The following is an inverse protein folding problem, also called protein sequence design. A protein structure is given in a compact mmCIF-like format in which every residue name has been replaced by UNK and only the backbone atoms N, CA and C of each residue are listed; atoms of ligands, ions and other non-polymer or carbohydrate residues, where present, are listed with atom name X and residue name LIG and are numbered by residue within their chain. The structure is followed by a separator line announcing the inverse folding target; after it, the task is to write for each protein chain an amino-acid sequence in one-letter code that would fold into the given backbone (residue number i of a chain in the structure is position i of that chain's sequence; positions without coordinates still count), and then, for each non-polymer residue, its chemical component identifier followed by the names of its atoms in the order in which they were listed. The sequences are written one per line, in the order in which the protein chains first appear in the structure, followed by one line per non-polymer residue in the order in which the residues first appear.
data_IF_764720715807
#
_entry.id   IF_764720715807
#
_cell.length_a   1.000
_cell.length_b   1.000
_cell.length_c   1.000
_cell.angle_alpha   90.00
_cell.angle_beta   90.00
_cell.angle_gamma   90.00
#
_symmetry.space_group_name_H-M   'P 1'
#
loop_
_entity.id
_entity.type
_entity.pdbx_description
1 polymer ?
#
# COMPACT_ATOMS: atom_id res chain seq x y z
N UNK A 1 12.84 5.21 14.83
CA UNK A 1 12.56 3.69 14.26
C UNK A 1 12.70 3.88 12.74
N UNK A 2 13.12 2.59 12.52
CA UNK A 2 13.55 2.34 11.02
C UNK A 2 11.97 1.87 10.60
N UNK A 3 11.76 2.49 9.18
CA UNK A 3 10.12 2.05 8.76
C UNK A 3 10.56 0.47 8.25
N UNK A 4 9.43 -0.34 8.63
CA UNK A 4 9.40 -1.55 8.33
C UNK A 4 8.91 -1.78 6.99
N UNK A 5 9.87 -2.32 5.99
CA UNK A 5 9.54 -2.48 4.20
C UNK A 5 9.14 -4.29 4.61
N UNK A 6 8.42 -4.68 3.70
CA UNK A 6 8.03 -6.09 3.31
C UNK A 6 7.76 -6.56 1.92
N UNK A 7 8.44 -7.51 1.50
CA UNK A 7 8.44 -7.77 0.14
C UNK A 7 7.54 -9.38 -0.02
N UNK A 8 6.14 -9.24 -0.90
CA UNK A 8 5.66 -10.34 -1.13
C UNK A 8 5.40 -10.47 -2.52
N UNK A 9 4.10 -11.56 -2.71
CA UNK A 9 3.24 -11.59 -3.75
C UNK A 9 2.21 -12.26 -4.14
N UNK A 10 1.12 -11.84 -4.93
CA UNK A 10 -0.19 -12.48 -5.35
C UNK A 10 0.20 -13.44 -6.41
N UNK A 11 0.60 -14.81 -6.72
CA UNK A 11 0.43 -15.53 -7.75
C UNK A 11 1.18 -14.61 -8.93
N UNK A 12 2.62 -14.34 -8.51
CA UNK A 12 3.53 -13.79 -8.99
C UNK A 12 3.57 -12.52 -9.32
N UNK A 13 2.35 -11.51 -8.77
CA UNK A 13 2.01 -10.67 -9.07
C UNK A 13 2.91 -9.84 -7.48
N UNK A 14 4.05 -9.06 -7.50
CA UNK A 14 5.22 -8.97 -6.44
C UNK A 14 4.74 -7.22 -6.15
N UNK A 15 4.73 -7.15 -5.05
CA UNK A 15 4.55 -6.10 -4.34
C UNK A 15 6.15 -5.63 -2.88
N UNK A 16 5.94 -4.33 -3.01
CA UNK A 16 6.50 -3.63 -1.69
C UNK A 16 5.74 -3.03 -1.42
N UNK A 17 5.52 -3.41 0.33
CA UNK A 17 4.47 -3.93 1.27
C UNK A 17 5.25 -2.64 1.93
N UNK A 18 4.50 -1.52 2.63
CA UNK A 18 4.55 -0.66 3.81
C UNK A 18 3.37 -0.21 4.90
N UNK A 19 3.81 -1.33 5.58
CA UNK A 19 2.99 -1.23 7.11
C UNK A 19 2.87 0.36 7.58
N UNK A 20 2.11 1.05 7.64
CA UNK A 20 1.85 2.40 8.01
C UNK A 20 0.85 2.64 9.00
N UNK A 21 0.89 1.90 10.09
CA UNK A 21 -0.31 1.89 11.10
C UNK A 21 -0.69 2.98 11.54
N UNK A 22 0.11 3.85 11.95
CA UNK A 22 -0.04 4.94 12.74
C UNK A 22 -0.32 6.06 11.76
N UNK A 23 -0.39 6.18 10.24
CA UNK A 23 0.09 6.89 9.42
C UNK A 23 0.84 8.16 9.38
N UNK A 24 2.44 7.60 10.19
CA UNK A 24 3.46 8.97 9.98
C UNK A 24 4.30 8.53 9.83
N UNK A 25 4.90 7.40 8.92
CA UNK A 25 5.71 7.34 8.28
C UNK A 25 5.74 7.70 6.66
N UNK A 26 4.59 7.54 5.72
CA UNK A 26 4.76 8.02 4.59
C UNK A 26 3.83 9.22 4.82
N UNK A 27 4.56 10.25 3.88
CA UNK A 27 3.55 11.73 3.89
C UNK A 27 2.03 11.98 4.07
N UNK A 28 1.41 12.32 4.50
CA UNK A 28 0.01 12.33 4.55
C UNK A 28 -0.96 12.96 2.98
N UNK A 29 -0.18 13.58 2.47
CA UNK A 29 -0.39 13.88 1.31
C UNK A 29 -0.70 12.72 -0.11
N UNK A 30 0.14 12.13 0.84
CA UNK A 30 0.26 10.65 -0.60
C UNK A 30 1.96 9.81 -0.34
N UNK A 31 1.68 8.65 -1.42
CA UNK A 31 2.73 8.09 -1.98
C UNK A 31 3.46 9.16 -2.89
N UNK A 32 4.59 9.57 -3.11
CA UNK A 32 5.51 10.24 -3.69
C UNK A 32 5.55 8.96 -4.93
N UNK A 33 4.81 9.74 -6.34
CA UNK A 33 5.36 8.66 -7.29
C UNK A 33 6.61 8.67 -8.08
N UNK A 34 7.51 9.44 -7.58
CA UNK A 34 8.60 9.04 -8.06
C UNK A 34 9.81 8.00 -6.66
N UNK A 35 9.11 8.27 -5.43
CA UNK A 35 9.23 7.67 -4.31
C UNK A 35 9.28 5.84 -4.72
N UNK A 36 7.96 5.63 -5.45
CA UNK A 36 7.53 4.68 -5.85
C UNK A 36 8.02 4.27 -6.97
N UNK A 37 8.74 4.78 -7.74
CA UNK A 37 9.21 4.43 -9.16
C UNK A 37 10.84 3.81 -8.45
N UNK A 38 11.10 4.67 -7.84
CA UNK A 38 12.74 3.98 -7.11
C UNK A 38 12.64 2.82 -6.07
N UNK A 39 11.49 2.93 -5.43
CA UNK A 39 11.24 1.21 -4.74
C UNK A 39 11.24 0.01 -5.51
N UNK A 40 10.30 0.77 -6.66
CA UNK A 40 9.87 -0.88 -8.13
C UNK A 40 11.23 -1.43 -8.72
N UNK A 41 12.21 0.19 -8.97
CA UNK A 41 13.04 -0.28 -9.72
C UNK A 41 13.91 -1.69 -9.12
N UNK A 42 14.21 -2.08 -10.43
CA UNK A 42 14.17 -4.25 -9.66
C UNK A 42 16.33 -4.11 -9.78
N UNK A 43 16.50 -3.16 -10.35
CA UNK A 43 18.22 -3.16 -10.15
C UNK A 43 18.35 -2.03 -8.67
N UNK A 44 17.67 -0.66 -8.82
CA UNK A 44 18.32 -0.11 -8.02
C UNK A 44 17.34 0.58 -7.03
N UNK A 45 16.50 -0.56 -7.07
CA UNK A 45 15.26 -0.58 -5.73
C UNK A 45 15.65 -2.09 -4.86
N UNK A 46 13.78 -2.17 -4.69
CA UNK A 46 13.71 -3.18 -3.56
C UNK A 46 13.18 -4.23 -5.29
N UNK A 47 12.10 -3.84 -6.18
CA UNK A 47 12.03 -4.53 -7.12
C UNK A 47 10.40 -5.22 -6.89
N UNK A 48 8.92 -4.32 -7.78
CA UNK A 48 7.79 -4.82 -7.36
C UNK A 48 6.78 -4.27 -8.86
N UNK A 49 5.93 -5.37 -9.22
CA UNK A 49 4.81 -4.77 -9.82
C UNK A 49 4.04 -3.33 -9.41
N UNK A 50 4.21 -2.88 -8.14
CA UNK A 50 3.54 -1.77 -7.95
C UNK A 50 4.14 -1.81 -5.91
N UNK A 51 3.89 -0.69 -5.27
CA UNK A 51 3.45 -0.74 -3.84
C UNK A 51 2.47 -0.79 -3.06
N UNK A 52 2.23 -1.19 -2.09
CA UNK A 52 1.10 -1.15 -1.23
C UNK A 52 1.15 -0.68 0.00
N UNK A 53 1.14 0.45 0.45
CA UNK A 53 1.15 0.97 1.93
C UNK A 53 -0.25 0.42 2.34
N UNK A 54 0.08 -0.20 3.51
CA UNK A 54 -1.22 -0.97 4.71
C UNK A 54 -1.37 0.14 5.53
N UNK A 55 -2.76 1.10 5.49
CA UNK A 55 -2.72 2.37 6.26
C UNK A 55 -4.44 2.48 6.91
N UNK A 56 -4.52 2.95 8.21
CA UNK A 56 -5.73 2.88 8.14
C UNK A 56 -6.65 4.22 7.21
N UNK A 57 -7.81 3.91 7.29
CA UNK A 57 -8.66 4.64 5.98
C UNK A 57 -8.46 6.14 6.56
N UNK A 58 -8.81 6.76 7.91
CA UNK A 58 -8.56 8.15 8.42
C UNK A 58 -7.24 8.97 7.88
N UNK A 59 -6.44 7.83 7.64
CA UNK A 59 -4.94 8.57 7.08
C UNK A 59 -4.95 8.83 5.57
N UNK A 60 -5.88 8.74 4.86
CA UNK A 60 -5.41 8.44 3.49
C UNK A 60 -6.54 9.75 2.53
N UNK A 61 -6.23 10.89 2.51
CA UNK A 61 -6.81 12.04 2.12
C UNK A 61 -8.48 12.44 1.26
N UNK A 62 -7.90 10.66 0.30
CA UNK A 62 -9.13 10.91 -1.02
C UNK A 62 -9.92 9.51 -0.44
N UNK A 63 -10.08 9.04 0.74
CA UNK A 63 -10.50 7.42 1.35
C UNK A 63 -12.17 7.70 0.82
N UNK A 64 -12.46 8.99 1.26
CA UNK A 64 -13.89 9.37 1.42
C UNK A 64 -14.70 9.51 0.41
N UNK A 65 -13.83 9.76 -0.71
CA UNK A 65 -14.19 10.07 -2.54
C UNK A 65 -13.93 8.39 -2.69
N UNK A 66 -13.65 8.00 -2.88
CA UNK A 66 -13.53 6.63 -3.26
C UNK A 66 -14.17 5.35 -2.32
N UNK A 67 -14.58 5.53 -1.55
CA UNK A 67 -14.79 4.66 -0.71
C UNK A 67 -16.98 4.92 -0.45
N UNK A 68 -16.58 6.02 -0.55
CA UNK A 68 -18.25 6.76 -0.37
C UNK A 68 -18.64 6.32 1.08
N UNK A 69 -20.37 6.22 1.19
CA UNK A 69 -21.24 5.37 2.03
C UNK A 69 -20.42 4.04 2.54
N UNK A 70 -19.72 3.12 2.27
CA UNK A 70 -18.39 2.04 3.11
C UNK A 70 -17.43 2.85 3.67
N UNK A 71 -17.14 3.91 3.91
CA UNK A 71 -15.84 4.94 4.96
C UNK A 71 -15.74 4.39 6.34
N UNK A 72 -17.15 3.91 6.73
CA UNK A 72 -17.34 3.59 7.96
C UNK A 72 -16.85 2.13 8.17
N UNK A 73 -17.19 1.44 7.69
CA UNK A 73 -17.10 -0.19 7.67
C UNK A 73 -15.23 -0.06 7.32
N UNK A 74 -14.75 0.58 7.00
CA UNK A 74 -13.45 0.54 6.09
C UNK A 74 -12.63 0.91 7.22
N UNK A 75 -12.06 0.42 8.17
CA UNK A 75 -10.95 0.30 8.87
C UNK A 75 -9.37 1.08 8.26
N UNK A 76 -9.06 -0.29 6.88
CA UNK A 76 -7.74 -0.50 6.83
C UNK A 76 -7.79 0.19 5.17
N UNK A 77 -6.90 0.68 4.57
CA UNK A 77 -7.40 0.92 3.05
C UNK A 77 -6.22 0.58 2.17
N UNK A 78 -6.05 0.26 1.20
CA UNK A 78 -4.68 -0.35 0.21
C UNK A 78 -4.47 0.69 -0.42
N UNK A 79 -3.58 1.62 -0.41
CA UNK A 79 -2.65 3.07 -0.78
C UNK A 79 -1.90 1.88 -1.98
N UNK A 80 -2.64 1.82 -3.13
CA UNK A 80 -1.64 0.78 -4.20
C UNK A 80 -1.56 2.14 -4.81
N UNK A 81 0.30 1.50 -5.52
CA UNK A 81 0.31 2.30 -6.28
C UNK A 81 1.32 1.53 -7.42
N UNK A 82 0.79 1.21 -9.13
CA UNK A 82 1.24 0.45 -9.85
C UNK A 82 2.75 0.98 -9.82
N UNK A 83 4.39 0.75 -10.49
CA UNK A 83 5.54 0.49 -10.54
C UNK A 83 6.05 1.72 -11.19
N UNK A 84 5.07 2.48 -12.06
CA UNK A 84 5.08 3.87 -12.46
C UNK A 84 4.80 5.44 -12.00
N UNK A 85 4.38 5.17 -10.35
CA UNK A 85 4.21 5.54 -9.39
C UNK A 85 2.53 5.96 -9.66
N UNK A 86 1.71 5.97 -10.54
CA UNK A 86 0.36 6.01 -11.02
C UNK A 86 -1.06 5.47 -10.09
N UNK A 87 -2.02 5.48 -9.44
CA UNK A 87 -2.65 5.11 -8.92
C UNK A 87 -3.19 3.75 -9.63
N UNK A 88 -3.10 2.96 -9.13
CA UNK A 88 -3.56 1.42 -9.62
C UNK A 88 -5.05 1.04 -9.46
N UNK A 89 -5.60 0.60 -10.32
CA UNK A 89 -7.02 0.05 -10.46
C UNK A 89 -6.88 -0.88 -8.78
N UNK A 90 -8.12 -1.42 -8.35
CA UNK A 90 -8.28 -2.76 -7.86
C UNK A 90 -7.66 -3.69 -8.27
N UNK A 91 -7.01 -4.47 -7.83
CA UNK A 91 -6.23 -5.85 -8.11
C UNK A 91 -6.50 -6.91 -7.12
N UNK A 92 -6.78 -7.99 -7.84
CA UNK A 92 -7.60 -9.33 -6.73
C UNK A 92 -6.30 -9.91 -5.88
N UNK A 93 -4.58 -9.92 -6.46
CA UNK A 93 -3.44 -10.36 -6.10
C UNK A 93 -3.05 -9.35 -5.08
N UNK A 94 -3.25 -8.29 -5.15
CA UNK A 94 -3.04 -7.04 -4.06
C UNK A 94 -3.56 -7.05 -3.21
N UNK A 95 -4.79 -7.34 -3.47
CA UNK A 95 -5.79 -7.59 -2.10
C UNK A 95 -5.75 -8.98 -1.21
N UNK A 96 -5.07 -9.79 -1.89
CA UNK A 96 -4.81 -11.29 -0.96
C UNK A 96 -3.52 -11.12 -0.36
N UNK A 97 -2.88 -10.28 -0.77
CA UNK A 97 -1.46 -9.70 -0.18
C UNK A 97 -1.34 -9.17 0.84
N UNK A 98 -2.35 -7.97 1.10
CA UNK A 98 -2.92 -6.81 1.77
C UNK A 98 -3.65 -7.75 2.67
N UNK A 99 -4.80 -8.67 2.70
CA UNK A 99 -5.35 -9.22 3.93
C UNK A 99 -4.00 -9.90 4.57
N UNK A 100 -3.53 -10.75 4.04
CA UNK A 100 -2.15 -11.60 4.26
C UNK A 100 -1.34 -10.55 5.31
N UNK A 101 -0.77 -9.41 5.27
CA UNK A 101 -0.12 -8.84 5.87
C UNK A 101 -0.83 -7.57 6.91
N UNK A 102 -1.80 -7.78 6.95
CA UNK A 102 -2.81 -6.89 8.33
C UNK A 102 -3.02 -8.51 9.35
N UNK A 103 -3.35 -9.84 8.73
CA UNK A 103 -2.94 -10.73 9.79
C UNK A 103 -1.52 -11.41 10.58
N UNK A 104 -0.69 -11.10 9.26
CA UNK A 104 0.51 -11.68 9.99
C UNK A 104 1.68 -10.24 10.71
N UNK A 105 0.77 -9.32 10.67
CA UNK A 105 1.57 -8.17 11.71
C UNK A 105 0.50 -7.55 12.77
N UNK A 106 -0.73 -8.64 12.67
CA UNK A 106 -1.67 -8.53 14.19
C UNK A 106 -2.63 -7.41 14.10
N UNK A 107 -2.57 -6.64 12.92
CA UNK A 107 -3.67 -5.56 12.69
C UNK A 107 -4.83 -5.76 12.49
N UNK A 108 -5.73 -7.06 12.65
CA UNK A 108 -6.93 -7.85 12.46
C UNK A 108 -6.91 -8.81 13.57
#
# INVERSE_FOLDING_TARGET
MVPRVLLGHGTENDFVVLPDPDGSVWPADRLDPELVRRLCDRRAGLGGDGVLRVVPSRHVPDAAAVLGEALSQCEWFMDHRNADGSYAEMCGNGVRLFLHVLLAEGLL
#
